data_IF_392786912419
#
_entry.id   IF_392786912419
#
_cell.length_a   1.000
_cell.length_b   1.000
_cell.length_c   1.000
_cell.angle_alpha   90.00
_cell.angle_beta   90.00
_cell.angle_gamma   90.00
#
_symmetry.space_group_name_H-M   'P 1'
#
loop_
_entity.id
_entity.type
_entity.pdbx_description
1 polymer ?
#
# COMPACT_ATOMS: atom_id res chain seq x y z
N UNK A 1 -15.97 -16.96 -1.24
CA UNK A 1 -16.24 -16.19 -2.91
C UNK A 1 -15.18 -15.13 -2.81
N UNK A 2 -14.86 -14.78 -1.89
CA UNK A 2 -13.35 -13.45 -2.03
C UNK A 2 -12.30 -13.75 -2.03
N UNK A 3 -11.97 -14.69 -2.04
CA UNK A 3 -10.47 -15.31 -2.22
C UNK A 3 -10.25 -14.98 -4.18
N UNK A 4 -11.30 -15.75 -4.68
CA UNK A 4 -11.34 -15.66 -6.64
C UNK A 4 -11.22 -14.33 -6.64
N UNK A 5 -12.09 -13.51 -6.17
CA UNK A 5 -11.73 -11.63 -6.53
C UNK A 5 -10.61 -11.08 -6.66
N UNK A 6 -9.97 -11.54 -5.19
CA UNK A 6 -8.44 -11.10 -4.95
C UNK A 6 -7.41 -11.24 -6.14
N UNK A 7 -7.75 -13.08 -6.43
CA UNK A 7 -6.51 -13.72 -7.40
C UNK A 7 -6.67 -12.95 -9.18
N UNK A 8 -7.74 -12.60 -9.32
CA UNK A 8 -8.33 -12.13 -10.35
C UNK A 8 -8.44 -10.44 -10.94
N UNK A 9 -8.41 -10.15 -9.86
CA UNK A 9 -7.77 -8.62 -9.44
C UNK A 9 -5.85 -8.59 -9.63
N UNK A 10 -5.07 -9.21 -8.79
CA UNK A 10 -3.99 -8.89 -8.51
C UNK A 10 -3.59 -9.71 -10.31
N UNK A 11 -3.96 -10.38 -10.80
CA UNK A 11 -4.20 -11.03 -11.90
C UNK A 11 -4.11 -10.03 -13.35
N UNK A 12 -5.12 -9.24 -12.80
CA UNK A 12 -5.65 -8.44 -14.18
C UNK A 12 -4.89 -7.07 -14.01
N UNK A 13 -4.29 -6.80 -12.55
CA UNK A 13 -2.87 -5.75 -12.58
C UNK A 13 -2.09 -5.88 -13.15
N UNK A 14 -1.24 -7.39 -12.67
CA UNK A 14 -0.33 -7.85 -13.26
C UNK A 14 -0.01 -7.70 -14.88
N UNK A 15 -1.43 -8.02 -15.65
CA UNK A 15 -1.43 -7.69 -16.85
C UNK A 15 -1.64 -6.45 -17.13
N UNK A 16 -2.07 -5.24 -16.96
CA UNK A 16 -1.74 -4.04 -16.85
C UNK A 16 -0.27 -3.09 -17.09
N UNK A 17 0.36 -3.95 -16.49
CA UNK A 17 1.70 -3.76 -16.05
C UNK A 17 2.64 -4.42 -16.86
N UNK A 18 2.06 -5.39 -17.45
CA UNK A 18 2.95 -6.30 -18.16
C UNK A 18 3.11 -5.59 -20.11
N UNK A 19 2.35 -4.80 -20.28
CA UNK A 19 2.59 -3.67 -21.48
C UNK A 19 3.33 -2.70 -21.55
N UNK A 20 3.74 -2.36 -20.04
CA UNK A 20 4.70 -1.25 -19.80
C UNK A 20 6.02 -1.28 -19.48
N UNK A 21 6.08 -2.49 -19.11
CA UNK A 21 7.54 -3.64 -19.19
C UNK A 21 7.88 -3.63 -20.46
N UNK A 22 7.08 -4.25 -21.17
CA UNK A 22 7.05 -4.47 -22.97
C UNK A 22 7.63 -3.48 -23.38
N UNK A 23 7.07 -2.28 -23.36
CA UNK A 23 7.52 -1.02 -24.07
C UNK A 23 8.60 -0.39 -23.87
N UNK A 24 8.74 -0.54 -22.74
CA UNK A 24 9.94 0.00 -21.93
C UNK A 24 11.42 -1.00 -22.37
N UNK A 25 10.76 -2.36 -22.56
CA UNK A 25 11.91 -3.36 -22.96
C UNK A 25 12.01 -3.50 -24.53
N UNK A 26 11.07 -2.81 -25.13
CA UNK A 26 10.89 -3.03 -26.70
C UNK A 26 11.25 -1.40 -27.03
N UNK A 27 11.53 -0.82 -26.71
CA UNK A 27 11.85 0.84 -27.43
C UNK A 27 13.76 1.28 -27.32
N UNK A 28 14.56 0.13 -26.65
CA UNK A 28 15.46 0.09 -26.80
C UNK A 28 16.43 -0.77 -27.41
N UNK A 29 15.90 -2.27 -27.78
CA UNK A 29 16.66 -2.75 -28.54
C UNK A 29 15.42 -4.09 -29.59
N UNK A 30 15.47 -4.56 -30.57
CA UNK A 30 14.54 -5.08 -31.41
C UNK A 30 15.30 -6.38 -31.61
N UNK A 31 15.65 -7.15 -30.79
CA UNK A 31 16.28 -8.54 -31.01
C UNK A 31 15.48 -9.60 -29.87
N UNK A 32 14.90 -10.96 -30.96
CA UNK A 32 14.58 -11.83 -29.97
C UNK A 32 15.61 -12.94 -29.77
N UNK A 33 16.14 -12.99 -28.31
CA UNK A 33 16.74 -13.72 -27.62
C UNK A 33 16.01 -14.34 -26.63
N UNK A 34 16.55 -15.88 -26.23
CA UNK A 34 16.13 -16.16 -25.25
C UNK A 34 15.91 -15.62 -23.58
N UNK A 35 14.65 -15.15 -23.37
CA UNK A 35 13.90 -14.61 -22.98
C UNK A 35 14.52 -15.04 -20.77
N UNK A 36 14.62 -16.38 -20.84
CA UNK A 36 15.30 -16.74 -19.85
C UNK A 36 17.00 -17.59 -19.37
N UNK A 37 17.97 -16.88 -19.98
CA UNK A 37 18.77 -17.42 -20.10
C UNK A 37 19.81 -16.59 -18.76
N UNK A 38 20.44 -17.04 -17.83
CA UNK A 38 21.39 -16.59 -17.10
C UNK A 38 21.47 -15.34 -17.31
N UNK A 39 22.36 -15.57 -18.41
CA UNK A 39 23.09 -14.28 -18.87
C UNK A 39 22.47 -12.84 -19.28
N UNK A 40 20.97 -13.18 -19.97
CA UNK A 40 19.82 -12.07 -20.34
C UNK A 40 19.12 -11.35 -19.22
N UNK A 41 18.72 -12.84 -17.93
CA UNK A 41 18.70 -12.05 -17.03
C UNK A 41 19.51 -11.04 -16.36
N UNK A 42 20.53 -11.34 -16.52
CA UNK A 42 21.87 -10.07 -15.67
C UNK A 42 22.39 -9.67 -16.17
N UNK A 43 21.91 -9.21 -17.71
CA UNK A 43 22.17 -7.90 -18.95
C UNK A 43 21.16 -7.20 -18.59
N UNK A 44 19.61 -7.24 -18.75
CA UNK A 44 18.67 -7.08 -18.35
C UNK A 44 18.96 -6.16 -16.52
N UNK A 45 18.94 -7.03 -16.02
CA UNK A 45 19.13 -6.53 -14.76
C UNK A 45 20.26 -5.42 -14.45
N UNK A 46 21.26 -5.34 -15.48
CA UNK A 46 22.33 -4.37 -15.19
C UNK A 46 21.73 -3.21 -15.93
N UNK A 47 21.16 -3.54 -16.94
CA UNK A 47 20.73 -1.85 -17.85
C UNK A 47 18.95 -1.74 -17.30
N UNK A 48 18.50 -2.66 -16.46
CA UNK A 48 16.95 -1.90 -16.59
C UNK A 48 16.78 -1.94 -14.59
N UNK A 49 17.77 -1.74 -13.64
CA UNK A 49 17.96 -2.13 -12.28
C UNK A 49 16.78 -0.75 -12.10
N UNK A 50 16.60 0.14 -11.99
CA UNK A 50 15.86 0.84 -11.33
C UNK A 50 14.84 0.68 -12.05
N UNK A 51 14.44 0.41 -13.29
CA UNK A 51 12.67 -0.13 -13.82
C UNK A 51 12.28 -1.16 -12.87
N UNK A 52 13.00 -2.08 -12.97
CA UNK A 52 12.95 -3.48 -12.57
C UNK A 52 12.90 -3.03 -10.83
N UNK A 53 13.00 -2.65 -10.63
CA UNK A 53 13.14 -2.09 -8.70
C UNK A 53 11.52 -1.42 -8.66
N UNK A 54 11.25 -0.43 -9.54
CA UNK A 54 10.07 0.50 -9.86
C UNK A 54 9.05 -0.44 -9.58
N UNK A 55 9.38 -1.41 -10.61
CA UNK A 55 8.27 -2.75 -10.74
C UNK A 55 8.00 -3.16 -9.91
N UNK A 56 8.82 -3.47 -9.48
CA UNK A 56 8.78 -4.46 -7.71
C UNK A 56 8.29 -3.72 -6.72
N UNK A 57 8.23 -2.30 -6.77
CA UNK A 57 7.79 -1.39 -5.62
C UNK A 57 6.25 -1.42 -5.66
N UNK A 58 5.88 -1.57 -7.12
CA UNK A 58 4.09 -1.89 -7.26
C UNK A 58 3.40 -2.67 -6.60
N UNK A 59 4.41 -4.11 -7.26
CA UNK A 59 4.36 -5.13 -6.84
C UNK A 59 4.24 -5.75 -5.41
N UNK A 60 5.21 -4.95 -4.65
CA UNK A 60 5.25 -5.23 -3.18
C UNK A 60 4.32 -4.19 -2.23
N UNK A 61 3.95 -3.40 -2.77
CA UNK A 61 2.98 -2.18 -2.54
C UNK A 61 1.06 -3.12 -2.54
N UNK A 62 1.06 -3.73 -3.87
CA UNK A 62 -0.09 -4.73 -3.83
C UNK A 62 -0.17 -5.33 -2.89
N UNK A 63 0.96 -6.07 -2.35
CA UNK A 63 1.00 -7.35 -1.46
C UNK A 63 0.96 -6.54 -0.41
N UNK A 64 1.68 -5.58 0.28
CA UNK A 64 1.29 -4.66 1.49
C UNK A 64 -0.26 -4.59 1.82
N UNK A 65 -0.94 -4.18 0.43
CA UNK A 65 -1.64 -3.40 0.80
C UNK A 65 -2.70 -4.61 0.70
N UNK A 66 -2.72 -5.56 0.36
CA UNK A 66 -3.64 -6.74 0.06
C UNK A 66 -3.78 -7.41 1.59
N UNK A 67 -2.33 -7.79 2.20
CA UNK A 67 -1.63 -8.21 3.44
C UNK A 67 -2.48 -6.92 4.59
N UNK A 68 -2.56 -5.41 4.39
CA UNK A 68 -3.25 -4.70 5.00
C UNK A 68 -4.70 -4.74 5.27
N UNK A 69 -5.16 -4.91 4.27
CA UNK A 69 -6.54 -4.85 4.13
C UNK A 69 -7.30 -6.21 4.78
N UNK A 70 -6.45 -7.52 4.89
CA UNK A 70 -7.15 -8.62 5.64
C UNK A 70 -6.29 -8.49 7.15
N UNK A 71 -5.68 -7.88 7.46
CA UNK A 71 -4.91 -7.47 9.24
C UNK A 71 -5.95 -6.94 9.82
N UNK A 72 -6.23 -7.63 11.05
CA UNK A 72 -6.98 -6.65 11.81
C UNK A 72 -6.40 -5.77 12.39
N UNK A 73 -6.88 -4.47 12.25
CA UNK A 73 -6.47 -3.20 13.01
C UNK A 73 -6.98 -3.05 14.56
N UNK A 74 -5.47 -2.92 15.20
CA UNK A 74 -5.95 -2.94 16.44
C UNK A 74 -6.94 -1.83 17.13
N UNK A 75 -8.22 -2.41 17.94
CA UNK A 75 -9.17 -1.55 17.89
C UNK A 75 -8.68 -0.64 19.38
N UNK A 76 -8.59 0.98 19.01
CA UNK A 76 -8.23 2.15 20.15
C UNK A 76 -9.89 2.42 19.81
N UNK A 77 -10.29 2.54 20.92
CA UNK A 77 -11.30 3.34 21.03
C UNK A 77 -12.61 3.28 19.93
N UNK A 78 -12.86 4.05 18.76
CA UNK A 78 -13.91 4.48 17.73
C UNK A 78 -13.95 3.29 17.77
N UNK A 79 -15.13 3.13 16.44
CA UNK A 79 -15.41 1.72 15.32
C UNK A 79 -14.39 2.02 14.36
N UNK A 80 -13.44 0.44 13.92
CA UNK A 80 -12.96 0.41 13.01
C UNK A 80 -13.10 1.30 11.31
N UNK A 81 -11.99 1.58 10.67
CA UNK A 81 -12.32 2.18 9.70
C UNK A 81 -13.00 1.22 8.92
N UNK A 82 -13.87 1.90 7.62
CA UNK A 82 -14.12 0.66 6.37
C UNK A 82 -13.32 0.59 5.98
N UNK A 83 -13.28 -0.94 5.22
CA UNK A 83 -12.66 -1.69 4.63
C UNK A 83 -12.03 -0.53 2.91
N UNK A 84 -12.34 -0.07 3.01
CA UNK A 84 -12.24 0.63 1.57
C UNK A 84 -11.26 2.18 1.81
N UNK A 85 -11.54 2.88 3.02
CA UNK A 85 -10.62 3.64 3.77
C UNK A 85 -9.38 2.87 4.23
N UNK A 86 -9.02 1.96 4.84
CA UNK A 86 -8.02 1.48 4.83
C UNK A 86 -7.76 0.73 3.95
N UNK A 87 -7.96 0.82 2.83
CA UNK A 87 -6.92 0.31 1.57
C UNK A 87 -6.71 1.54 1.03
N UNK A 88 -7.05 2.63 0.81
CA UNK A 88 -6.86 3.73 0.22
C UNK A 88 -5.87 4.65 1.42
N UNK A 89 -5.85 4.42 2.57
CA UNK A 89 -4.41 4.79 3.62
C UNK A 89 -3.39 3.95 3.39
N UNK A 90 -3.66 2.24 3.03
CA UNK A 90 -2.23 1.73 2.74
C UNK A 90 -1.67 1.89 1.20
N UNK A 91 -2.56 1.75 0.45
CA UNK A 91 -1.85 2.58 -0.72
C UNK A 91 -0.96 3.98 -0.49
N UNK A 92 -1.75 4.98 0.10
CA UNK A 92 -1.43 6.28 -0.26
C UNK A 92 0.22 6.29 0.60
N UNK A 93 0.14 5.66 1.86
CA UNK A 93 1.53 5.47 3.10
C UNK A 93 2.25 5.04 1.88
N UNK A 94 1.54 3.52 1.66
CA UNK A 94 2.79 2.78 0.73
C UNK A 94 3.68 4.20 -1.07
N UNK A 95 2.98 4.57 -1.21
CA UNK A 95 3.42 5.40 -2.38
C UNK A 95 3.96 6.80 -1.85
N UNK A 96 3.64 7.08 -0.96
CA UNK A 96 4.57 8.43 0.56
C UNK A 96 5.56 7.98 0.54
N UNK A 97 6.05 7.03 1.10
CA UNK A 97 6.98 6.11 1.74
C UNK A 97 7.98 5.96 0.42
N UNK A 98 7.86 5.70 -0.94
CA UNK A 98 8.60 5.65 -2.42
C UNK A 98 8.69 6.92 -2.49
N UNK A 99 7.85 7.61 -2.07
CA UNK A 99 8.12 9.56 -3.11
C UNK A 99 9.31 9.87 -1.88
N UNK A 100 8.96 9.56 -0.67
CA UNK A 100 9.92 10.57 0.35
C UNK A 100 11.17 9.49 0.29
N UNK A 101 11.70 8.38 -0.27
CA UNK A 101 13.01 7.71 -0.27
C UNK A 101 13.07 8.12 -1.87
N UNK A 102 13.01 8.49 -2.84
CA UNK A 102 13.28 8.92 -3.53
C UNK A 102 14.10 10.13 -3.51
N UNK A 103 13.09 11.26 -3.02
CA UNK A 103 13.71 12.56 -2.71
C UNK A 103 14.37 12.17 -1.89
N UNK A 104 14.73 11.47 -0.63
CA UNK A 104 16.03 11.88 0.37
C UNK A 104 17.54 11.13 -0.27
N UNK A 105 17.48 9.90 -0.65
CA UNK A 105 18.38 8.78 -1.35
C UNK A 105 18.85 9.20 -2.52
N UNK A 106 17.82 10.01 -3.08
CA UNK A 106 18.18 9.70 -4.91
C UNK A 106 18.66 8.26 -5.27
N UNK A 107 18.42 7.37 -4.92
CA UNK A 107 18.85 6.09 -5.46
C UNK A 107 17.62 5.13 -5.12
N UNK A 108 17.20 3.95 -5.80
CA UNK A 108 16.76 3.48 -5.87
C UNK A 108 17.19 1.67 -5.35
N UNK A 109 17.21 1.60 -4.22
CA UNK A 109 17.89 0.10 -3.59
C UNK A 109 16.94 -0.84 -4.06
N UNK A 110 16.94 -2.46 -3.49
CA UNK A 110 16.18 -3.32 -3.10
C UNK A 110 15.58 -3.00 -1.52
N UNK A 111 16.11 -2.42 -0.62
CA UNK A 111 15.58 -1.93 0.76
C UNK A 111 14.48 -1.15 0.41
N UNK A 112 14.25 0.16 -0.56
CA UNK A 112 12.88 0.72 -0.95
C UNK A 112 11.50 -0.05 -1.56
N UNK A 113 12.53 -1.12 -1.88
CA UNK A 113 10.98 -2.29 -2.19
C UNK A 113 10.18 -2.98 -0.84
N UNK A 114 11.34 -3.58 -0.04
CA UNK A 114 11.17 -3.50 1.22
C UNK A 114 10.48 -2.52 2.34
N UNK A 115 11.16 -1.62 2.23
CA UNK A 115 10.49 -0.62 2.78
C UNK A 115 9.34 -0.28 2.59
N UNK A 116 8.64 -0.13 1.27
CA UNK A 116 7.25 0.60 0.77
C UNK A 116 6.56 -0.49 1.10
N UNK A 117 6.77 -1.95 0.51
CA UNK A 117 5.65 -2.85 1.32
C UNK A 117 5.37 -2.71 2.54
N UNK A 118 6.41 -2.41 3.56
CA UNK A 118 6.10 -2.75 4.81
C UNK A 118 5.31 -1.23 5.41
N UNK A 119 5.50 -0.04 5.07
CA UNK A 119 4.83 1.12 4.79
C UNK A 119 3.75 0.79 4.77
N UNK A 120 3.36 0.25 3.54
CA UNK A 120 1.97 0.52 3.57
C UNK A 120 1.33 -1.11 4.05
N UNK A 121 1.52 -1.66 4.13
CA UNK A 121 1.06 -2.71 5.61
C UNK A 121 0.55 -2.09 6.42
N UNK A 122 1.55 -1.17 7.05
CA UNK A 122 1.61 -0.74 8.56
C UNK A 122 0.66 0.84 8.36
N UNK A 123 0.98 1.23 7.85
CA UNK A 123 -0.01 2.60 7.21
C UNK A 123 -1.22 2.86 8.35
N UNK A 124 -2.74 1.72 7.76
CA UNK A 124 -3.74 2.01 8.43
C UNK A 124 -3.97 1.62 9.59
N UNK A 125 -2.57 1.09 10.60
CA UNK A 125 -2.65 1.08 12.10
C UNK A 125 -1.89 2.43 12.62
N UNK A 126 -1.06 2.93 12.13
CA UNK A 126 -0.85 4.06 12.54
C UNK A 126 -1.91 5.10 12.51
N UNK A 127 -2.23 5.02 11.40
CA UNK A 127 -3.29 6.07 11.16
C UNK A 127 -4.49 6.00 12.16
N UNK A 128 -4.87 4.80 12.49
CA UNK A 128 -6.32 4.59 12.84
C UNK A 128 -5.72 5.16 15.09
N UNK A 129 -4.03 4.58 15.11
CA UNK A 129 -3.81 5.18 16.41
C UNK A 129 -3.69 7.07 16.12
N UNK A 130 -3.51 7.43 15.89
CA UNK A 130 -2.79 8.72 15.29
C UNK A 130 -4.53 9.35 15.85
N UNK A 131 -5.29 8.82 14.75
CA UNK A 131 -6.70 9.35 14.79
C UNK A 131 -7.35 9.11 16.53
N UNK A 132 -7.22 7.80 17.00
CA UNK A 132 -8.05 7.81 18.59
C UNK A 132 -7.22 8.64 19.61
N UNK A 133 -5.61 8.84 19.50
CA UNK A 133 -5.18 9.78 20.11
C UNK A 133 -5.71 11.39 19.71
N UNK A 134 -5.82 11.84 18.66
CA UNK A 134 -6.59 12.87 18.27
C UNK A 134 -7.68 13.16 18.56
N UNK A 135 -8.55 12.24 18.84
CA UNK A 135 -10.20 12.04 19.57
C UNK A 135 -10.17 12.60 20.96
N UNK A 136 -8.85 11.59 21.74
CA UNK A 136 -9.05 11.32 22.94
C UNK A 136 -8.03 12.58 23.50
N UNK A 137 -7.18 13.25 23.06
CA UNK A 137 -6.61 14.51 23.00
C UNK A 137 -7.40 15.81 23.22
N UNK A 138 -8.47 15.97 22.23
CA UNK A 138 -9.54 16.75 22.47
C UNK A 138 -10.53 16.27 22.77
N UNK A 139 -10.92 15.31 23.44
CA UNK A 139 -12.00 15.29 24.28
C UNK A 139 -12.08 15.60 25.50
N UNK A 140 -10.43 14.93 26.11
CA UNK A 140 -10.21 15.77 27.04
C UNK A 140 -9.49 17.48 27.73
N UNK A 141 -9.40 17.77 26.14
CA UNK A 141 -9.46 19.48 26.55
C UNK A 141 -10.98 19.71 26.89
N UNK A 142 -11.75 19.06 25.86
CA UNK A 142 -12.99 19.96 25.98
C UNK A 142 -14.44 19.44 27.18
N UNK A 143 -13.82 18.81 28.13
CA UNK A 143 -14.48 17.74 29.27
C UNK A 143 -15.13 17.05 29.14
N UNK A 144 -15.07 16.47 27.87
CA UNK A 144 -15.77 15.43 27.17
C UNK A 144 -15.78 13.96 27.42
N UNK A 145 -16.42 13.47 28.55
CA UNK A 145 -15.79 12.18 28.62
C UNK A 145 -15.79 10.94 27.88
N UNK A 146 -15.38 9.82 28.20
CA UNK A 146 -15.65 8.54 26.75
C UNK A 146 -16.36 8.28 26.93
N UNK A 147 -17.79 7.95 28.01
CA UNK A 147 -19.43 7.81 27.94
C UNK A 147 -19.84 8.97 26.66
N UNK A 148 -19.59 10.32 26.86
CA UNK A 148 -20.19 10.76 26.17
C UNK A 148 -19.79 10.95 24.62
N UNK A 149 -18.46 10.52 24.49
CA UNK A 149 -18.26 10.11 22.70
C UNK A 149 -18.57 8.99 22.61
N UNK A 150 -18.50 7.76 23.37
CA UNK A 150 -19.66 6.41 22.66
C UNK A 150 -20.97 7.38 22.84
N UNK A 151 -21.63 7.75 23.44
CA UNK A 151 -22.98 8.68 23.40
C UNK A 151 -23.12 8.75 21.85
N UNK A 152 -22.48 9.97 21.22
CA UNK A 152 -21.94 10.50 20.26
C UNK A 152 -22.05 9.59 19.12
N UNK A 153 -21.69 8.66 18.80
CA UNK A 153 -21.36 7.88 18.10
C UNK A 153 -22.69 6.56 18.01
N UNK A 154 -22.95 6.79 18.94
CA UNK A 154 -24.45 5.48 18.65
C UNK A 154 -25.26 6.52 18.08
N UNK A 155 -25.62 7.75 18.20
CA UNK A 155 -26.88 8.54 17.75
C UNK A 155 -26.34 8.85 16.13
N UNK A 156 -25.28 8.73 15.78
CA UNK A 156 -24.93 8.86 14.24
C UNK A 156 -25.17 6.82 13.25
N UNK A 157 -25.42 6.39 14.57
CA UNK A 157 -25.23 4.70 13.74
C UNK A 157 -26.84 4.74 13.72
N UNK A 158 -27.97 5.37 15.00
CA UNK A 158 -29.10 4.93 14.91
C UNK A 158 -30.32 6.10 13.61
N UNK A 159 -29.24 7.04 13.26
CA UNK A 159 -29.74 7.87 12.26
C UNK A 159 -29.44 7.02 10.85
N UNK A 160 -29.51 5.95 10.75
CA UNK A 160 -28.60 5.20 9.32
C UNK A 160 -29.77 3.87 9.39
N UNK A 161 -30.38 3.78 10.68
CA UNK A 161 -31.78 2.75 10.21
C UNK A 161 -32.86 3.87 9.86
#
# INVERSE_FOLDING_TARGET
MTRSLVLGLVWRIMWFFLPLVSEAALASHPTKSNLFTNETVREAVSIYSDAILLVSCFVLLIFGTTIGYFFPTPRYGAKPYPKPLKLLISIFGGVLAFIYYIHTEKDITPAVVIWVAGVSFVSPAIIHLVHAAAIKITGSKLDITDEDLDRISQSFDREKE
#
